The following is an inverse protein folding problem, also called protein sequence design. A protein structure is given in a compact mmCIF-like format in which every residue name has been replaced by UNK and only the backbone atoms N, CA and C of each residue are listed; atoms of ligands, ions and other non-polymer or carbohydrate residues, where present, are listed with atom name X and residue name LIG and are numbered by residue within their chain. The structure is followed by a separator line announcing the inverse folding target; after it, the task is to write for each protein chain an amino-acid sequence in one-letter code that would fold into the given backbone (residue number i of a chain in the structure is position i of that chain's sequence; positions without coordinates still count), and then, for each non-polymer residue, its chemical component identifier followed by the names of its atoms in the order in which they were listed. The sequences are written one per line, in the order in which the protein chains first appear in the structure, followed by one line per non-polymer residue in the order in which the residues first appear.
data_IF_969897351904
#
_entry.id   IF_969897351904
#
_cell.length_a   1.000
_cell.length_b   1.000
_cell.length_c   1.000
_cell.angle_alpha   90.00
_cell.angle_beta   90.00
_cell.angle_gamma   90.00
#
_symmetry.space_group_name_H-M   'P 1'
#
loop_
_entity.id
_entity.type
_entity.pdbx_description
1 polymer ?
#
# COMPACT_ATOMS: atom_id res chain seq x y z
N UNK A 1 28.44 -34.07 29.98
CA UNK A 1 27.82 -34.97 29.02
C UNK A 1 27.45 -33.50 28.07
N UNK A 2 27.24 -33.61 27.01
CA UNK A 2 26.54 -32.34 26.16
C UNK A 2 25.06 -32.45 25.75
N UNK A 3 24.22 -32.38 26.27
CA UNK A 3 22.37 -32.42 26.12
C UNK A 3 22.41 -31.78 24.86
N UNK A 4 22.29 -33.12 24.07
CA UNK A 4 21.91 -32.42 22.16
C UNK A 4 20.13 -32.19 22.28
N UNK A 5 20.39 -30.51 22.45
CA UNK A 5 18.89 -29.89 22.91
C UNK A 5 18.23 -30.56 21.49
N UNK A 6 16.83 -30.60 21.89
CA UNK A 6 15.63 -31.32 20.98
C UNK A 6 15.52 -30.63 19.83
N UNK A 7 15.21 -31.06 18.59
CA UNK A 7 15.58 -30.19 17.33
C UNK A 7 14.54 -29.13 17.22
N UNK A 8 13.23 -29.73 17.64
CA UNK A 8 12.04 -28.46 17.94
C UNK A 8 12.48 -27.70 18.73
N UNK A 9 13.18 -27.29 19.97
CA UNK A 9 13.64 -26.47 20.55
C UNK A 9 14.64 -25.74 20.57
N UNK A 10 15.85 -26.01 19.18
CA UNK A 10 16.38 -24.90 18.97
C UNK A 10 15.78 -24.08 17.74
N UNK A 11 14.56 -24.72 17.28
CA UNK A 11 13.32 -24.31 16.07
C UNK A 11 12.77 -22.83 16.79
N UNK A 12 11.86 -23.80 18.18
CA UNK A 12 11.74 -22.50 18.71
C UNK A 12 12.79 -20.99 19.53
N UNK A 13 14.11 -21.47 19.50
CA UNK A 13 14.83 -20.40 19.87
C UNK A 13 14.90 -19.70 18.80
N UNK A 14 15.56 -20.43 17.16
CA UNK A 14 15.64 -19.34 16.21
C UNK A 14 14.13 -18.38 16.08
N UNK A 15 13.10 -19.20 16.57
CA UNK A 15 11.84 -18.00 15.77
C UNK A 15 11.65 -16.65 17.16
N UNK A 16 12.32 -17.65 18.46
CA UNK A 16 12.15 -16.54 19.70
C UNK A 16 13.21 -14.82 19.09
N UNK A 17 14.38 -15.48 18.57
CA UNK A 17 15.48 -14.66 18.08
C UNK A 17 14.58 -13.70 16.94
N UNK A 18 14.06 -14.51 16.08
CA UNK A 18 13.49 -13.47 14.94
C UNK A 18 12.27 -12.38 15.54
N UNK A 19 11.75 -12.84 16.73
CA UNK A 19 10.36 -11.69 17.26
C UNK A 19 11.25 -10.89 17.93
N UNK A 20 12.40 -10.92 18.65
CA UNK A 20 13.11 -10.31 19.64
C UNK A 20 13.72 -9.25 18.37
N UNK A 21 14.43 -9.97 17.51
CA UNK A 21 14.88 -9.21 16.45
C UNK A 21 13.86 -8.34 15.85
N UNK A 22 12.81 -8.63 15.09
CA UNK A 22 12.13 -7.67 14.84
C UNK A 22 11.32 -6.25 15.55
N UNK A 23 11.39 -6.55 17.23
CA UNK A 23 11.55 -5.48 17.55
C UNK A 23 12.53 -4.50 18.24
N UNK A 24 13.72 -5.15 18.46
CA UNK A 24 14.89 -4.38 18.12
C UNK A 24 15.28 -3.21 17.32
N UNK A 25 14.74 -4.05 15.94
CA UNK A 25 14.94 -3.59 14.32
C UNK A 25 14.12 -2.20 14.32
N UNK A 26 12.67 -2.39 15.26
CA UNK A 26 11.76 -0.95 14.86
C UNK A 26 12.75 0.09 15.33
N UNK A 27 12.82 1.39 15.32
CA UNK A 27 12.89 2.35 15.94
C UNK A 27 11.74 2.88 16.64
N UNK A 28 11.65 3.69 17.66
CA UNK A 28 10.92 3.91 19.08
C UNK A 28 9.58 4.54 18.36
N UNK A 29 9.48 5.19 17.66
CA UNK A 29 8.25 5.41 17.14
C UNK A 29 7.69 4.53 16.59
N UNK A 30 7.97 3.85 15.71
CA UNK A 30 7.26 2.31 15.05
C UNK A 30 7.06 1.26 16.15
N UNK A 31 8.45 1.38 17.47
CA UNK A 31 7.80 -0.02 18.35
C UNK A 31 6.28 1.14 19.31
N UNK A 32 6.34 2.59 19.44
CA UNK A 32 5.48 3.13 20.18
C UNK A 32 4.01 2.98 19.52
N UNK A 33 4.33 2.70 18.07
CA UNK A 33 2.63 2.47 16.83
C UNK A 33 2.50 1.12 17.35
N UNK A 34 3.82 -0.38 17.11
CA UNK A 34 3.62 -1.43 17.54
C UNK A 34 2.16 -1.71 18.65
N UNK A 35 2.85 -1.12 19.55
CA UNK A 35 2.27 -1.72 21.15
C UNK A 35 0.68 -1.08 21.32
N UNK A 36 0.20 -0.07 20.55
CA UNK A 36 -0.78 0.56 20.10
C UNK A 36 -1.53 -0.34 19.08
N UNK A 37 -1.36 -0.81 18.15
CA UNK A 37 -1.63 -2.30 17.21
C UNK A 37 -1.99 -3.20 18.01
N UNK A 38 -1.05 -3.35 18.60
CA UNK A 38 -0.98 -4.62 19.87
C UNK A 38 -2.23 -4.34 20.74
N UNK A 39 -2.27 -3.50 21.26
CA UNK A 39 -3.57 -3.04 21.91
C UNK A 39 -5.27 -3.08 21.70
N UNK A 40 -4.88 -2.49 20.46
CA UNK A 40 -6.05 -2.56 19.71
C UNK A 40 -6.70 -3.95 19.09
N UNK A 41 -6.05 -4.89 18.77
CA UNK A 41 -6.37 -6.06 18.85
C UNK A 41 -6.08 -7.20 19.65
N UNK A 42 -6.32 -6.11 21.28
CA UNK A 42 -6.23 -7.26 22.45
C UNK A 42 -5.09 -8.17 22.25
N UNK A 43 -4.32 -8.22 22.01
CA UNK A 43 -2.41 -9.11 21.63
C UNK A 43 -2.06 -8.91 23.27
N UNK A 44 -2.13 -7.18 23.60
CA UNK A 44 -1.36 -7.25 24.86
C UNK A 44 -2.67 -6.18 25.39
N UNK A 45 -2.51 -6.33 27.10
CA UNK A 45 -2.94 -5.45 28.00
C UNK A 45 -2.38 -4.07 28.21
N UNK A 46 -2.98 -3.07 28.90
CA UNK A 46 -2.58 -1.79 29.29
C UNK A 46 -0.90 -2.15 30.16
N UNK A 47 -0.85 -3.47 31.09
CA UNK A 47 0.73 -3.45 31.66
C UNK A 47 1.85 -4.01 31.09
N UNK A 48 1.61 -4.48 29.71
CA UNK A 48 2.25 -4.83 28.70
C UNK A 48 2.54 -3.66 27.74
N UNK A 49 2.29 -2.49 27.89
CA UNK A 49 2.22 -1.36 27.33
C UNK A 49 3.12 -0.60 27.61
N UNK A 50 3.64 -0.84 29.18
CA UNK A 50 5.17 -0.07 29.61
C UNK A 50 6.21 -1.15 29.23
N UNK A 51 6.19 -2.43 28.97
CA UNK A 51 6.82 -3.15 29.13
C UNK A 51 7.77 -3.02 27.37
N UNK A 52 9.51 -3.23 27.78
CA UNK A 52 9.99 -2.61 27.00
C UNK A 52 10.22 -4.14 25.85
N UNK A 53 11.31 -4.14 24.92
CA UNK A 53 11.63 -5.02 23.54
C UNK A 53 11.54 -6.22 23.77
N UNK A 54 12.21 -6.28 24.80
CA UNK A 54 12.54 -8.00 25.56
C UNK A 54 11.14 -8.75 26.17
N UNK A 55 10.69 -7.57 26.99
CA UNK A 55 9.88 -7.93 28.05
C UNK A 55 8.60 -8.63 27.33
N UNK A 56 8.10 -7.73 25.31
CA UNK A 56 6.85 -7.60 24.92
C UNK A 56 7.22 -8.85 24.12
N UNK A 57 8.86 -9.24 23.67
CA UNK A 57 8.60 -10.44 23.04
C UNK A 57 8.36 -11.81 23.88
N UNK A 58 9.09 -11.86 25.13
CA UNK A 58 8.42 -12.89 26.22
C UNK A 58 7.07 -12.66 26.04
N UNK A 59 6.43 -11.91 26.67
CA UNK A 59 5.06 -11.82 26.90
C UNK A 59 4.16 -12.20 25.68
N UNK A 60 4.82 -12.20 24.76
CA UNK A 60 4.01 -13.02 23.38
C UNK A 60 4.24 -14.26 23.12
N UNK A 61 5.31 -14.79 23.26
CA UNK A 61 5.51 -16.04 23.09
C UNK A 61 4.80 -16.84 24.19
N UNK A 62 4.83 -16.78 25.83
CA UNK A 62 4.20 -16.54 26.68
C UNK A 62 2.33 -16.77 26.66
N UNK A 63 2.18 -16.46 26.01
CA UNK A 63 0.81 -16.17 25.90
C UNK A 63 0.26 -17.03 24.77
N UNK A 64 1.11 -16.34 23.34
CA UNK A 64 0.96 -16.96 22.11
C UNK A 64 1.63 -18.96 21.66
N UNK A 65 2.58 -18.67 21.97
CA UNK A 65 3.79 -19.59 21.48
C UNK A 65 4.56 -18.88 20.34
N UNK A 66 5.53 -18.97 19.99
CA UNK A 66 6.75 -18.37 19.14
C UNK A 66 6.32 -18.17 18.06
N UNK A 67 5.62 -19.41 16.99
CA UNK A 67 5.14 -19.50 15.93
C UNK A 67 3.69 -18.21 15.39
N UNK A 68 2.74 -18.41 16.88
CA UNK A 68 1.58 -17.80 17.00
C UNK A 68 2.32 -16.20 16.96
N UNK A 69 2.92 -16.14 17.66
CA UNK A 69 3.60 -14.53 18.34
C UNK A 69 4.27 -14.41 16.99
N UNK A 70 5.41 -14.61 15.95
CA UNK A 70 5.51 -14.46 14.92
C UNK A 70 4.44 -13.81 14.26
N UNK A 71 3.33 -14.45 13.66
CA UNK A 71 2.34 -14.50 12.62
C UNK A 71 1.13 -13.57 13.16
N UNK A 72 1.15 -13.10 14.70
CA UNK A 72 0.48 -11.87 14.81
C UNK A 72 1.34 -10.48 14.97
N UNK A 73 3.03 -10.67 14.86
CA UNK A 73 3.55 -9.28 14.67
C UNK A 73 4.30 -9.38 13.31
N UNK A 74 3.72 -10.30 12.17
CA UNK A 74 3.86 -9.91 10.35
C UNK A 74 2.29 -9.37 10.56
N UNK A 75 0.94 -9.81 11.15
CA UNK A 75 -0.10 -8.90 10.83
C UNK A 75 0.17 -7.52 11.07
N UNK A 76 0.27 -7.28 12.50
CA UNK A 76 0.57 -5.80 12.93
C UNK A 76 1.73 -5.27 12.39
N UNK A 77 2.25 -5.50 12.07
CA UNK A 77 3.41 -4.87 11.04
C UNK A 77 3.14 -4.72 9.36
N UNK A 78 2.08 -5.63 9.24
CA UNK A 78 1.32 -4.93 7.25
C UNK A 78 0.15 -3.76 7.70
N UNK A 79 -0.55 -3.88 8.84
CA UNK A 79 -1.34 -3.00 9.24
C UNK A 79 -0.93 -1.27 9.98
N UNK A 80 0.59 -1.60 10.31
CA UNK A 80 1.47 -0.50 10.33
C UNK A 80 2.24 0.05 8.75
N UNK A 81 1.81 -0.44 8.12
CA UNK A 81 2.35 -0.76 6.48
C UNK A 81 4.23 -0.91 6.20
N UNK A 82 4.39 -1.58 7.39
CA UNK A 82 6.22 -1.73 7.52
C UNK A 82 6.40 -3.06 6.03
N UNK A 83 5.98 -2.76 5.19
CA UNK A 83 6.30 -4.14 4.10
C UNK A 83 7.78 -4.47 4.23
N UNK A 84 8.73 -3.74 3.96
CA UNK A 84 10.15 -4.17 4.08
C UNK A 84 10.11 -5.11 5.16
N UNK A 85 9.90 -4.87 6.56
CA UNK A 85 9.59 -5.82 8.04
C UNK A 85 9.44 -7.23 7.79
N UNK A 86 7.85 -6.52 7.11
CA UNK A 86 6.99 -7.87 6.54
C UNK A 86 7.81 -8.87 5.83
N UNK A 87 8.33 -8.46 4.64
CA UNK A 87 8.90 -9.15 3.64
C UNK A 87 10.20 -9.63 4.05
N UNK A 88 10.92 -9.26 5.14
CA UNK A 88 11.95 -9.41 6.10
C UNK A 88 11.95 -10.43 6.74
N UNK A 89 10.97 -10.53 8.14
CA UNK A 89 10.22 -11.33 8.94
C UNK A 89 9.52 -12.78 8.29
N UNK A 90 9.07 -12.41 7.16
CA UNK A 90 8.70 -13.60 6.56
C UNK A 90 9.54 -14.89 6.08
N UNK A 91 11.02 -13.74 5.33
CA UNK A 91 12.30 -14.27 4.15
C UNK A 91 12.94 -15.56 5.43
N UNK A 92 12.95 -14.84 6.84
CA UNK A 92 13.63 -15.32 7.71
C UNK A 92 12.92 -16.36 8.56
N UNK A 93 11.60 -16.25 8.35
CA UNK A 93 10.72 -17.41 8.91
C UNK A 93 10.73 -18.54 8.21
N UNK A 94 10.95 -18.47 7.01
CA UNK A 94 10.73 -19.30 5.87
C UNK A 94 12.14 -19.98 5.86
N UNK A 95 12.93 -19.32 6.10
CA UNK A 95 14.42 -19.77 6.24
C UNK A 95 14.73 -20.86 7.05
N UNK A 96 14.55 -20.45 8.01
CA UNK A 96 14.45 -21.39 9.25
C UNK A 96 13.65 -22.74 9.27
N UNK A 97 12.18 -22.46 8.29
CA UNK A 97 11.41 -23.86 8.43
C UNK A 97 12.14 -24.98 7.15
N UNK A 98 12.70 -24.12 6.01
CA UNK A 98 13.40 -24.66 5.31
C UNK A 98 14.46 -25.37 6.09
N UNK A 99 15.27 -25.13 6.85
CA UNK A 99 16.53 -25.50 7.45
C UNK A 99 15.77 -26.78 8.49
N UNK A 100 14.98 -27.01 8.97
CA UNK A 100 14.45 -27.56 9.90
C UNK A 100 13.90 -29.12 8.96
N UNK A 101 12.97 -28.62 8.40
CA UNK A 101 12.12 -30.20 7.46
C UNK A 101 13.32 -30.75 6.77
N UNK A 102 14.36 -30.18 5.98
CA UNK A 102 15.47 -30.84 5.42
C UNK A 102 16.41 -31.67 5.81
N UNK A 103 15.92 -31.23 7.83
CA UNK A 103 16.82 -32.41 8.45
C UNK A 103 15.88 -33.45 9.20
N UNK A 104 14.22 -33.42 9.09
CA UNK A 104 13.53 -34.26 9.11
C UNK A 104 13.56 -35.72 8.18
N UNK A 105 14.10 -35.42 6.45
CA UNK A 105 14.37 -36.28 5.48
C UNK A 105 15.67 -37.57 5.91
N UNK A 106 16.32 -36.86 7.12
CA UNK A 106 17.67 -37.26 6.83
C UNK A 106 17.92 -38.22 7.85
N UNK A 107 16.71 -38.92 8.16
CA UNK A 107 16.95 -40.13 8.86
C UNK A 107 16.85 -41.32 8.51
N UNK A 108 17.55 -42.74 8.59
CA UNK A 108 17.52 -43.54 7.41
C UNK A 108 17.02 -44.54 8.68
N UNK A 109 16.11 -45.13 7.79
CA UNK A 109 15.26 -46.65 8.15
C UNK A 109 16.20 -47.77 8.47
N UNK A 110 16.58 -48.65 9.26
CA UNK A 110 17.61 -49.51 9.17
C UNK A 110 16.38 -50.73 8.68
N UNK A 111 16.80 -51.32 7.98
CA UNK A 111 16.33 -52.53 7.66
C UNK A 111 17.01 -54.05 8.53
N UNK A 112 16.25 -54.80 9.08
CA UNK A 112 16.59 -56.01 9.25
C UNK A 112 15.94 -57.06 8.47
N UNK A 113 16.69 -58.16 8.16
CA UNK A 113 15.85 -59.27 7.12
C UNK A 113 16.20 -60.53 7.90
N UNK A 114 15.15 -61.30 7.89
CA UNK A 114 15.13 -62.80 8.63
C UNK A 114 13.35 -63.31 7.83
N UNK A 115 13.26 -64.13 7.54
CA UNK A 115 14.52 -65.05 6.78
C UNK A 115 13.73 -66.43 5.38
N UNK A 116 14.28 -66.83 4.60
CA UNK A 116 13.46 -67.50 3.80
C UNK A 116 13.40 -68.84 4.01
N UNK A 117 11.83 -69.62 3.51
CA UNK A 117 12.23 -71.54 3.34
C UNK A 117 11.19 -71.39 2.27
N UNK A 118 11.64 -72.43 1.39
CA UNK A 118 10.86 -73.19 0.18
C UNK A 118 9.55 -72.85 -0.28
N UNK A 119 9.96 -73.24 -1.70
CA UNK A 119 8.52 -73.92 -2.57
C UNK A 119 8.89 -75.36 -2.74
N UNK A 120 8.09 -75.92 -3.51
CA UNK A 120 8.23 -77.03 -4.48
C UNK A 120 6.63 -76.76 -5.26
N UNK A 121 6.34 -76.13 -6.92
CA UNK A 121 6.37 -77.06 -7.63
C UNK A 121 5.19 -77.29 -7.92
N UNK A 122 4.66 -77.64 -9.04
CA UNK A 122 5.06 -77.79 -10.31
C UNK A 122 3.94 -77.20 -11.30
N UNK A 123 4.21 -77.10 -13.15
CA UNK A 123 3.00 -76.47 -13.70
C UNK A 123 1.87 -76.05 -13.97
N UNK A 124 1.20 -75.29 -15.03
CA UNK A 124 2.02 -75.30 -16.47
C UNK A 124 1.37 -73.74 -16.84
N UNK A 125 2.37 -73.69 -17.76
CA UNK A 125 1.56 -72.66 -19.04
C UNK A 125 1.66 -71.14 -19.03
N UNK A 126 2.14 -69.97 -19.61
CA UNK A 126 2.17 -69.74 -20.84
C UNK A 126 1.35 -69.05 -21.51
N UNK A 127 1.11 -68.07 -22.02
CA UNK A 127 2.54 -66.92 -22.76
C UNK A 127 2.44 -65.93 -22.76
N UNK A 128 3.21 -64.73 -22.63
CA UNK A 128 2.99 -63.80 -23.58
C UNK A 128 2.64 -62.22 -23.18
N UNK A 129 3.29 -61.32 -22.19
CA UNK A 129 3.05 -60.08 -22.13
C UNK A 129 4.56 -59.41 -22.49
N UNK A 130 4.30 -57.79 -22.59
CA UNK A 130 3.37 -56.94 -22.51
C UNK A 130 3.86 -55.94 -24.05
N UNK A 131 3.22 -55.14 -23.94
CA UNK A 131 4.50 -53.33 -24.08
C UNK A 131 3.12 -51.84 -24.05
N UNK A 132 4.00 -51.02 -24.23
CA UNK A 132 3.55 -50.08 -24.54
C UNK A 132 3.13 -49.27 -25.58
N UNK A 133 2.28 -47.97 -25.62
CA UNK A 133 2.71 -46.35 -26.25
C UNK A 133 1.49 -45.84 -25.90
N UNK A 134 2.12 -44.65 -25.30
CA UNK A 134 2.49 -43.33 -25.66
C UNK A 134 1.20 -41.98 -26.61
N UNK A 135 1.13 -41.38 -25.86
CA UNK A 135 1.02 -39.37 -26.18
C UNK A 135 -0.05 -39.20 -27.16
N UNK A 136 -0.30 -37.78 -26.65
CA UNK A 136 -0.49 -36.77 -27.49
C UNK A 136 -1.87 -36.71 -28.69
N UNK A 137 -2.89 -35.63 -27.78
CA UNK A 137 -3.50 -34.50 -28.74
C UNK A 137 -4.04 -34.79 -30.01
N UNK A 138 -5.38 -33.41 -29.96
CA UNK A 138 -5.69 -32.51 -30.83
C UNK A 138 -7.46 -32.82 -31.46
N UNK A 139 -8.24 -32.64 -30.80
CA UNK A 139 -9.05 -31.51 -31.70
C UNK A 139 -10.78 -32.53 -31.86
N UNK A 140 -11.49 -31.31 -32.98
CA UNK A 140 -12.63 -31.57 -33.56
C UNK A 140 -13.73 -32.51 -32.62
N UNK A 141 -14.99 -32.33 -33.20
CA UNK A 141 -15.94 -31.08 -33.04
C UNK A 141 -17.35 -31.97 -33.91
N UNK A 142 -18.32 -31.78 -33.12
CA UNK A 142 -19.66 -31.50 -33.69
C UNK A 142 -20.58 -33.27 -33.68
N UNK A 143 -21.84 -33.67 -34.14
CA UNK A 143 -22.89 -32.75 -34.16
C UNK A 143 -23.84 -32.97 -33.03
N UNK A 144 -25.01 -32.47 -32.86
CA UNK A 144 -26.18 -32.73 -33.47
C UNK A 144 -27.17 -31.27 -34.09
N UNK A 145 -27.84 -31.35 -34.56
CA UNK A 145 -28.59 -30.02 -35.01
C UNK A 145 -30.22 -30.50 -34.98
N UNK A 146 -30.64 -29.35 -34.77
CA UNK A 146 -32.11 -28.79 -35.46
C UNK A 146 -32.11 -27.41 -34.88
N UNK A 147 -32.47 -26.33 -35.46
CA UNK A 147 -33.63 -26.18 -36.82
C UNK A 147 -34.99 -26.22 -36.85
N UNK A 148 -35.63 -25.22 -37.04
CA UNK A 148 -35.66 -24.26 -37.95
C UNK A 148 -36.72 -22.89 -37.77
N UNK A 149 -36.85 -21.87 -38.16
CA UNK A 149 -36.51 -20.96 -39.05
C UNK A 149 -37.07 -19.46 -38.79
N UNK A 150 -36.66 -18.00 -39.02
CA UNK A 150 -35.97 -17.21 -40.17
C UNK A 150 -36.96 -17.04 -41.27
N UNK A 151 -36.93 -15.68 -41.37
CA UNK A 151 -37.10 -14.52 -42.57
C UNK A 151 -36.57 -13.74 -41.45
N UNK A 152 -35.85 -12.35 -42.36
CA UNK A 152 -35.54 -11.24 -43.85
C UNK A 152 -36.81 -10.59 -43.12
N UNK A 153 -36.29 -9.21 -44.18
CA UNK A 153 -35.21 -8.76 -44.70
C UNK A 153 -35.55 -7.19 -44.43
N UNK A 154 -34.67 -6.20 -44.60
CA UNK A 154 -33.95 -5.26 -45.63
C UNK A 154 -32.73 -4.37 -45.22
N UNK A 155 -31.81 -3.96 -46.07
CA UNK A 155 -30.65 -3.10 -45.99
C UNK A 155 -31.12 -2.11 -47.49
N UNK A 156 -30.33 -0.76 -47.03
CA UNK A 156 -30.39 -0.17 -48.43
C UNK A 156 -29.01 0.69 -47.74
N UNK A 157 -27.94 1.19 -48.93
CA UNK A 157 -26.98 1.48 -49.34
C UNK A 157 -26.57 2.72 -50.14
N UNK A 158 -26.04 3.87 -50.10
CA UNK A 158 -25.79 4.81 -50.69
C UNK A 158 -24.43 5.57 -50.82
N UNK A 159 -23.43 6.25 -52.06
CA UNK A 159 -22.51 6.19 -51.62
C UNK A 159 -21.43 7.79 -51.60
N UNK A 160 -21.05 8.03 -51.22
CA UNK A 160 -19.75 9.04 -51.51
C UNK A 160 -19.75 10.04 -52.23
N UNK A 161 -19.34 11.45 -51.61
CA UNK A 161 -18.02 12.28 -52.46
C UNK A 161 -16.97 12.25 -51.65
N UNK A 162 -15.74 12.75 -51.77
CA UNK A 162 -14.36 12.85 -51.45
C UNK A 162 -13.45 14.10 -51.17
N UNK A 163 -12.88 14.07 -50.24
CA UNK A 163 -11.94 15.21 -50.15
C UNK A 163 -10.88 14.63 -49.14
N UNK A 164 -9.61 14.86 -49.81
CA UNK A 164 -8.34 14.32 -49.11
C UNK A 164 -7.71 15.80 -47.96
N UNK A 165 -7.82 15.39 -46.69
CA UNK A 165 -6.59 16.19 -45.96
C UNK A 165 -5.65 15.25 -45.14
N UNK A 166 -4.08 15.33 -45.32
CA UNK A 166 -3.63 14.05 -44.57
C UNK A 166 -3.58 14.48 -42.94
N UNK A 167 -4.05 13.22 -42.57
CA UNK A 167 -3.58 13.71 -40.75
C UNK A 167 -3.12 12.32 -40.61
N UNK A 168 -1.86 12.32 -40.43
CA UNK A 168 -1.42 11.24 -39.13
C UNK A 168 -1.46 10.61 -38.21
N UNK A 169 -2.30 10.12 -38.09
CA UNK A 169 -3.44 9.50 -37.13
C UNK A 169 -2.38 8.70 -36.31
N UNK A 170 -1.27 8.70 -35.95
CA UNK A 170 -0.49 7.56 -34.43
C UNK A 170 -1.47 7.64 -33.51
N UNK A 171 -2.67 7.29 -33.07
CA UNK A 171 -3.80 7.46 -32.61
C UNK A 171 -3.39 6.39 -31.19
N UNK A 172 -2.40 6.66 -30.78
CA UNK A 172 -1.94 5.60 -29.39
C UNK A 172 -3.27 5.82 -28.40
N UNK A 173 -3.98 5.50 -28.17
CA UNK A 173 -5.28 5.29 -27.37
C UNK A 173 -4.91 4.76 -25.69
N UNK A 174 -4.14 6.24 -25.27
CA UNK A 174 -3.49 5.98 -23.60
C UNK A 174 -5.36 5.90 -22.87
N UNK A 175 -5.87 4.68 -23.18
CA UNK A 175 -7.31 4.70 -21.79
C UNK A 175 -6.57 3.76 -20.42
N UNK A 176 -5.87 4.81 -20.32
CA UNK A 176 -5.45 4.89 -18.39
C UNK A 176 -6.38 4.24 -17.61
N UNK A 177 -6.40 3.47 -16.32
CA UNK A 177 -7.06 3.47 -15.53
C UNK A 177 -7.18 4.16 -14.71
N UNK A 178 -8.46 4.27 -13.78
CA UNK A 178 -8.72 5.06 -12.60
C UNK A 178 -7.23 4.52 -11.81
N UNK A 179 -7.12 6.16 -10.96
CA UNK A 179 -5.43 6.20 -10.26
C UNK A 179 -5.66 5.02 -9.27
N UNK A 180 -6.99 4.35 -8.82
CA UNK A 180 -7.04 3.45 -7.68
C UNK A 180 -6.74 1.96 -8.13
N UNK A 181 -7.00 1.60 -9.16
CA UNK A 181 -7.43 0.43 -9.83
C UNK A 181 -5.91 -0.17 -10.25
N UNK A 182 -4.64 0.53 -10.55
CA UNK A 182 -3.27 0.23 -11.38
C UNK A 182 -2.49 -0.88 -10.40
N UNK A 183 -2.02 -2.07 -11.23
CA UNK A 183 -1.09 -2.74 -10.43
C UNK A 183 0.38 -2.30 -10.24
N UNK A 184 0.57 -2.95 -9.35
CA UNK A 184 1.91 -2.70 -9.16
C UNK A 184 3.42 -2.79 -9.73
N UNK A 185 3.75 -2.28 -10.77
CA UNK A 185 4.43 -2.51 -11.81
C UNK A 185 5.60 -1.35 -12.20
N UNK A 186 6.95 -1.92 -13.20
CA UNK A 186 7.12 -0.57 -12.96
C UNK A 186 6.65 0.31 -14.43
N UNK A 187 7.69 1.47 -14.41
CA UNK A 187 7.06 2.41 -15.37
C UNK A 187 7.55 1.95 -17.03
N UNK A 188 6.94 1.60 -17.60
CA UNK A 188 7.10 0.98 -18.84
C UNK A 188 7.61 2.04 -20.06
N UNK A 189 6.76 3.39 -19.98
CA UNK A 189 7.00 4.25 -21.05
C UNK A 189 7.04 5.52 -20.19
N UNK A 190 8.30 6.50 -20.86
CA UNK A 190 7.90 7.66 -20.05
C UNK A 190 6.77 8.43 -20.71
N UNK A 191 6.76 9.33 -19.47
CA UNK A 191 5.27 10.45 -19.27
C UNK A 191 5.85 11.84 -19.27
N UNK A 192 5.37 12.90 -19.80
CA UNK A 192 5.84 14.42 -20.03
C UNK A 192 4.35 14.20 -18.98
N UNK A 193 4.42 15.39 -18.20
CA UNK A 193 3.41 15.70 -17.17
C UNK A 193 3.57 17.46 -17.07
N UNK A 194 2.61 17.99 -16.39
CA UNK A 194 2.78 19.36 -15.76
C UNK A 194 2.42 18.93 -14.59
N UNK A 195 3.25 19.81 -13.77
CA UNK A 195 2.90 19.94 -12.04
C UNK A 195 2.01 20.35 -11.61
N UNK A 196 0.85 19.90 -10.86
CA UNK A 196 -0.10 21.27 -10.39
C UNK A 196 0.22 21.53 -8.96
N UNK A 197 0.99 20.54 -8.30
CA UNK A 197 1.03 20.93 -6.52
C UNK A 197 2.02 19.70 -5.84
N UNK A 198 2.41 20.47 -5.25
CA UNK A 198 3.91 20.11 -4.15
C UNK A 198 3.62 20.36 -2.90
N UNK A 199 4.02 19.41 -1.85
CA UNK A 199 4.39 19.72 -0.65
C UNK A 199 5.51 20.10 -0.19
N UNK A 200 5.85 21.19 1.11
CA UNK A 200 7.03 20.85 1.64
C UNK A 200 7.54 19.68 1.95
N UNK A 201 9.26 19.76 1.50
CA UNK A 201 9.86 18.46 1.70
C UNK A 201 9.23 17.62 3.24
N UNK A 202 9.48 16.54 3.60
CA UNK A 202 9.38 16.39 5.33
C UNK A 202 9.91 15.41 5.31
N UNK A 203 10.35 14.48 6.63
CA UNK A 203 11.06 13.46 6.89
C UNK A 203 10.13 12.06 7.15
N UNK A 204 10.11 11.03 6.96
CA UNK A 204 10.00 10.30 7.10
C UNK A 204 10.82 8.69 7.75
N UNK A 205 10.62 7.90 8.50
CA UNK A 205 11.19 6.61 8.62
C UNK A 205 11.12 5.66 8.26
N UNK A 206 11.92 4.95 7.62
CA UNK A 206 12.04 3.83 7.04
C UNK A 206 12.24 3.12 8.09
N UNK A 207 12.20 1.32 7.69
CA UNK A 207 12.48 0.37 8.39
C UNK A 207 13.86 1.13 9.22
N UNK A 208 14.53 0.98 8.60
CA UNK A 208 16.16 1.76 8.26
C UNK A 208 17.04 2.59 9.01
N UNK A 209 16.27 3.66 8.60
CA UNK A 209 17.26 4.85 8.38
C UNK A 209 16.32 5.97 8.37
N UNK A 210 16.32 7.08 9.30
CA UNK A 210 15.63 8.17 8.69
C UNK A 210 15.91 8.75 7.22
N UNK A 211 14.44 9.30 6.62
CA UNK A 211 14.62 9.74 5.56
C UNK A 211 13.87 11.07 4.85
N UNK A 212 14.09 11.70 3.69
CA UNK A 212 13.59 12.85 3.21
C UNK A 212 12.44 12.66 2.25
N UNK A 213 11.25 12.97 2.21
CA UNK A 213 10.53 12.63 0.51
C UNK A 213 9.36 13.98 0.89
N UNK A 214 8.71 14.36 -0.82
CA UNK A 214 7.60 15.49 -0.61
C UNK A 214 6.81 14.50 -1.87
N UNK A 215 5.34 15.19 -1.76
CA UNK A 215 4.57 14.74 -2.18
C UNK A 215 4.21 15.87 -3.54
N UNK A 216 3.72 14.77 -4.82
CA UNK A 216 3.17 16.18 -5.83
C UNK A 216 2.27 15.52 -6.38
N UNK A 217 1.52 16.40 -7.42
CA UNK A 217 0.27 15.59 -8.08
C UNK A 217 0.77 16.62 -9.14
N UNK A 218 0.83 15.79 -10.64
CA UNK A 218 1.00 16.00 -11.58
C UNK A 218 -0.06 15.65 -12.52
N UNK A 219 -0.09 16.33 -13.93
CA UNK A 219 -0.79 16.01 -14.64
C UNK A 219 -0.87 16.21 -16.11
N UNK A 220 -0.60 15.42 -16.89
CA UNK A 220 -1.08 14.99 -18.54
C UNK A 220 -2.53 15.72 -19.40
N UNK A 221 -2.78 15.58 -20.71
CA UNK A 221 -4.29 15.73 -20.98
C UNK A 221 -5.53 14.83 -20.23
N UNK A 222 -5.08 13.44 -19.93
CA UNK A 222 -5.88 12.69 -19.93
C UNK A 222 -6.32 12.52 -18.35
N UNK A 223 -5.31 12.70 -17.12
CA UNK A 223 -5.48 12.59 -16.04
C UNK A 223 -4.33 13.36 -15.35
N UNK A 224 -4.52 13.21 -13.94
CA UNK A 224 -3.73 13.49 -12.76
C UNK A 224 -3.16 12.22 -11.98
N UNK A 225 -2.03 12.44 -11.67
CA UNK A 225 -1.49 11.51 -10.71
C UNK A 225 -0.96 12.11 -9.73
N UNK A 226 -0.97 11.06 -8.63
CA UNK A 226 -0.34 11.30 -7.48
C UNK A 226 1.00 11.21 -7.26
N UNK A 227 1.98 11.49 -6.98
CA UNK A 227 3.37 11.11 -6.87
C UNK A 227 3.85 11.39 -5.66
N UNK A 228 4.94 10.26 -5.20
CA UNK A 228 6.06 9.90 -3.98
C UNK A 228 6.92 9.94 -4.28
N UNK A 229 7.99 11.57 -4.49
CA UNK A 229 9.39 11.56 -4.41
C UNK A 229 9.98 11.14 -3.09
N UNK A 230 10.77 9.88 -3.15
CA UNK A 230 11.52 9.42 -2.37
C UNK A 230 13.16 9.94 -3.04
N UNK A 231 13.48 10.18 -4.53
CA UNK A 231 15.29 10.73 -4.85
C UNK A 231 14.99 12.75 -4.65
N UNK A 232 15.67 12.38 -3.63
CA UNK A 232 15.93 14.27 -3.61
C UNK A 232 16.31 15.07 -4.19
N UNK A 233 17.15 14.17 -5.31
CA UNK A 233 18.35 15.11 -6.20
C UNK A 233 17.29 15.86 -7.47
N UNK A 234 16.47 14.87 -7.72
CA UNK A 234 15.52 15.78 -8.56
C UNK A 234 14.08 17.13 -8.32
N UNK A 235 13.98 16.76 -6.79
CA UNK A 235 13.65 18.48 -6.60
C UNK A 235 13.03 19.88 -6.96
N UNK A 236 14.43 19.66 -8.03
CA UNK A 236 14.27 20.91 -8.55
C UNK A 236 13.33 21.26 -9.80
N UNK A 237 13.62 19.82 -10.05
CA UNK A 237 12.52 19.62 -11.00
C UNK A 237 10.34 19.69 -10.82
N UNK A 238 10.21 19.64 -9.83
CA UNK A 238 9.23 19.55 -9.42
C UNK A 238 8.90 20.91 -8.78
N UNK A 239 8.53 22.02 -9.63
CA UNK A 239 8.48 23.48 -9.23
C UNK A 239 6.54 23.65 -10.17
N UNK A 240 5.92 24.25 -9.24
CA UNK A 240 4.25 24.69 -9.57
C UNK A 240 4.33 24.94 -11.58
N UNK A 241 3.80 24.39 -12.16
CA UNK A 241 3.14 24.42 -13.48
C UNK A 241 4.17 24.77 -14.36
N UNK A 242 5.69 23.43 -13.97
CA UNK A 242 6.76 23.47 -15.00
C UNK A 242 5.93 22.09 -15.54
N UNK A 243 6.39 21.69 -16.87
CA UNK A 243 6.66 20.52 -17.77
C UNK A 243 7.85 19.82 -17.24
N UNK A 244 7.77 18.32 -17.17
CA UNK A 244 8.81 17.28 -16.72
C UNK A 244 8.83 16.37 -17.43
N UNK A 245 9.96 15.27 -17.95
CA UNK A 245 9.60 13.97 -18.41
C UNK A 245 9.78 13.20 -16.85
N UNK A 246 9.06 12.22 -16.75
CA UNK A 246 8.65 11.38 -15.76
C UNK A 246 9.55 10.25 -16.65
N UNK A 247 10.45 9.20 -16.08
CA UNK A 247 11.26 7.63 -16.49
C UNK A 247 11.31 6.60 -15.96
N UNK A 248 11.05 5.48 -15.72
CA UNK A 248 11.29 4.53 -14.52
C UNK A 248 11.04 5.32 -12.82
N UNK A 249 9.75 5.13 -12.87
CA UNK A 249 9.07 4.80 -11.57
C UNK A 249 8.55 3.88 -11.67
N UNK A 250 7.71 3.69 -10.35
CA UNK A 250 7.02 2.63 -10.16
C UNK A 250 5.74 2.94 -9.53
N UNK A 251 4.53 2.17 -10.45
CA UNK A 251 3.52 2.08 -9.95
C UNK A 251 2.89 1.38 -7.89
N UNK A 252 2.47 1.90 -7.13
CA UNK A 252 2.25 1.06 -5.84
C UNK A 252 1.02 2.22 -4.98
N UNK A 253 0.36 0.94 -5.36
CA UNK A 253 -1.08 1.43 -4.28
C UNK A 253 -2.23 2.73 -5.04
N UNK A 254 -1.72 3.04 -6.13
CA UNK A 254 -2.65 4.69 -6.87
C UNK A 254 -1.48 5.49 -6.72
N UNK A 255 0.02 5.62 -6.57
CA UNK A 255 0.85 6.39 -6.79
C UNK A 255 2.06 6.16 -7.82
N UNK A 256 2.57 6.79 -8.76
CA UNK A 256 3.85 7.07 -8.88
C UNK A 256 4.77 7.16 -8.10
N UNK A 257 5.89 6.00 -7.47
CA UNK A 257 6.74 6.39 -6.92
C UNK A 257 8.01 6.26 -7.54
N UNK A 258 8.81 8.18 -7.13
CA UNK A 258 9.70 8.04 -7.60
C UNK A 258 11.57 8.41 -7.02
N UNK A 259 12.16 7.03 -7.38
CA UNK A 259 13.18 6.54 -6.21
C UNK A 259 14.48 6.70 -7.23
N UNK A 260 15.38 6.68 -6.90
CA UNK A 260 16.96 6.32 -7.04
C UNK A 260 17.59 6.54 -8.44
N UNK A 261 16.36 4.90 -8.95
CA UNK A 261 16.64 4.57 -10.38
C UNK A 261 15.92 4.98 -11.36
N UNK A 262 14.79 6.05 -10.63
CA UNK A 262 13.95 7.02 -12.07
C UNK A 262 14.61 7.95 -12.10
N UNK A 263 14.23 8.47 -13.56
CA UNK A 263 14.71 9.85 -14.27
C UNK A 263 13.76 10.85 -14.31
N UNK A 264 13.83 12.25 -14.08
CA UNK A 264 12.70 13.27 -13.64
C UNK A 264 14.13 14.43 -14.63
N UNK A 265 13.50 15.32 -15.73
CA UNK A 265 13.86 16.01 -16.43
C UNK A 265 12.98 17.28 -16.90
N UNK A 266 13.38 18.20 -17.10
CA UNK A 266 12.94 19.79 -17.62
C UNK A 266 12.49 19.45 -19.02
N UNK A 267 11.00 19.37 -19.85
CA UNK A 267 11.10 19.89 -20.95
C UNK A 267 11.21 21.27 -21.94
N UNK A 268 12.12 21.18 -22.23
CA UNK A 268 12.85 22.28 -22.73
C UNK A 268 12.04 22.65 -24.34
N UNK A 269 10.60 21.85 -24.90
CA UNK A 269 10.30 22.23 -26.01
C UNK A 269 9.22 23.06 -26.19
N UNK A 270 8.56 23.14 -26.98
CA UNK A 270 7.48 24.37 -27.42
C UNK A 270 5.86 23.93 -26.88
N UNK A 271 5.82 22.33 -26.76
CA UNK A 271 4.80 21.84 -26.43
C UNK A 271 4.28 22.19 -25.37
N UNK A 272 3.41 22.91 -25.21
CA UNK A 272 2.93 23.28 -24.11
C UNK A 272 1.89 21.75 -23.65
N UNK A 273 1.86 21.39 -22.56
CA UNK A 273 0.70 20.63 -22.02
C UNK A 273 -0.07 21.14 -21.14
N UNK A 274 -1.47 21.30 -22.18
CA UNK A 274 -2.94 22.10 -21.87
C UNK A 274 -3.55 21.14 -20.85
N UNK A 275 -2.94 20.56 -19.68
CA UNK A 275 -3.86 20.12 -18.85
C UNK A 275 -5.57 20.73 -18.53
N UNK A 276 -6.39 20.00 -19.01
CA UNK A 276 -7.87 20.60 -18.88
C UNK A 276 -8.31 21.31 -17.60
N UNK A 277 -9.18 21.68 -17.49
CA UNK A 277 -9.52 22.25 -16.39
C UNK A 277 -10.70 21.39 -15.47
N UNK A 278 -11.02 20.62 -16.16
CA UNK A 278 -11.74 19.19 -15.51
C UNK A 278 -10.75 18.17 -14.59
N UNK A 279 -9.52 18.15 -15.22
CA UNK A 279 -8.34 17.38 -14.45
C UNK A 279 -7.61 18.14 -13.59
N UNK A 280 -7.70 19.40 -13.53
CA UNK A 280 -7.40 20.18 -12.98
C UNK A 280 -8.40 20.14 -11.24
N UNK A 281 -9.35 20.65 -11.43
CA UNK A 281 -10.32 20.44 -10.74
C UNK A 281 -10.85 19.19 -9.81
N UNK A 282 -10.12 17.96 -10.93
CA UNK A 282 -10.50 16.44 -10.38
C UNK A 282 -8.93 16.31 -9.48
N UNK A 283 -7.85 16.66 -9.52
CA UNK A 283 -6.92 16.91 -8.61
C UNK A 283 -7.13 17.81 -7.53
N UNK A 284 -7.85 18.60 -7.62
CA UNK A 284 -7.87 19.38 -6.54
C UNK A 284 -9.27 19.16 -5.81
N UNK A 285 -9.69 18.00 -6.00
CA UNK A 285 -11.25 17.61 -4.90
C UNK A 285 -10.59 17.18 -3.84
N UNK A 286 -11.26 17.71 -2.77
CA UNK A 286 -11.65 16.52 -1.50
C UNK A 286 -12.56 15.63 -1.87
N UNK A 287 -12.49 14.36 -1.34
CA UNK A 287 -13.57 13.53 -1.55
C UNK A 287 -14.78 13.84 -0.37
N UNK A 288 -16.08 13.24 -0.83
CA UNK A 288 -17.04 13.77 0.29
C UNK A 288 -17.09 12.73 1.46
N UNK A 289 -17.16 12.29 2.77
CA UNK A 289 -17.25 11.78 3.60
C UNK A 289 -17.98 10.61 3.48
N UNK A 290 -19.05 10.84 2.98
CA UNK A 290 -20.37 9.72 2.73
C UNK A 290 -19.75 8.75 1.29
N UNK A 291 -18.90 9.16 0.56
CA UNK A 291 -18.26 8.67 -0.47
C UNK A 291 -16.49 7.88 -0.17
N UNK A 292 -16.31 8.06 1.57
CA UNK A 292 -14.90 7.31 2.35
C UNK A 292 -15.88 6.14 2.49
N UNK A 293 -16.69 6.23 3.20
CA UNK A 293 -17.77 4.94 3.88
C UNK A 293 -18.08 3.94 2.50
N UNK A 294 -17.76 4.18 1.10
CA UNK A 294 -18.35 3.24 -0.19
C UNK A 294 -16.43 2.91 -0.32
N UNK A 295 -15.93 3.27 0.13
CA UNK A 295 -14.42 2.84 -0.87
C UNK A 295 -14.06 2.14 -0.08
N UNK A 296 -13.01 1.45 -1.82
CA UNK A 296 -12.32 0.10 -0.91
C UNK A 296 -11.31 0.62 -0.05
N UNK A 297 -10.87 -0.24 1.26
CA UNK A 297 -10.12 -0.60 2.15
C UNK A 297 -8.96 -0.44 1.63
N UNK A 298 -7.74 0.47 2.37
CA UNK A 298 -6.58 0.01 1.90
C UNK A 298 -6.48 1.16 1.10
N UNK A 299 -6.79 2.38 0.20
CA UNK A 299 -6.87 2.56 -0.18
C UNK A 299 -6.73 4.31 0.08
N UNK A 300 -5.85 5.32 -0.46
CA UNK A 300 -5.37 6.41 -0.32
C UNK A 300 -6.49 7.17 0.13
N UNK A 301 -6.29 8.40 0.64
CA UNK A 301 -7.44 9.67 0.51
C UNK A 301 -6.41 11.01 0.90
N UNK A 302 -6.65 11.74 -0.20
CA UNK A 302 -6.32 13.14 0.06
C UNK A 302 -7.55 14.12 0.12
N UNK A 303 -7.08 15.12 0.76
CA UNK A 303 -8.13 15.97 1.03
C UNK A 303 -7.98 17.53 2.32
N UNK A 304 -8.99 18.21 2.34
CA UNK A 304 -9.20 18.81 2.96
C UNK A 304 -10.30 18.91 3.77
N UNK A 305 -10.26 19.00 5.30
CA UNK A 305 -11.27 18.66 6.37
C UNK A 305 -11.22 19.52 7.40
N UNK A 306 -13.02 19.62 8.07
CA UNK A 306 -12.75 20.81 9.55
C UNK A 306 -12.82 19.76 10.67
N UNK A 307 -11.45 20.72 11.34
CA UNK A 307 -11.71 19.86 12.68
C UNK A 307 -13.07 19.62 13.57
N UNK A 308 -14.05 19.06 13.58
CA UNK A 308 -15.01 18.86 14.93
C UNK A 308 -14.82 18.69 16.32
N UNK A 309 -14.04 17.45 16.69
CA UNK A 309 -13.35 17.43 17.60
C UNK A 309 -12.08 16.84 18.10
N UNK A 310 -11.21 16.91 18.76
CA UNK A 310 -9.68 16.89 18.85
C UNK A 310 -9.83 15.67 20.11
N UNK A 311 -8.69 14.90 20.42
CA UNK A 311 -8.89 14.06 21.42
C UNK A 311 -7.39 13.30 21.53
N UNK A 312 -6.13 14.46 22.38
CA UNK A 312 -4.92 13.66 22.31
C UNK A 312 -5.05 12.29 23.56
N UNK A 313 -3.96 11.56 23.07
CA UNK A 313 -3.29 10.55 23.85
C UNK A 313 -1.82 10.46 23.52
N UNK A 314 -1.44 9.85 24.68
CA UNK A 314 0.30 9.55 24.48
C UNK A 314 1.32 9.21 23.26
N UNK A 315 0.70 8.60 22.56
CA UNK A 315 1.19 8.33 20.94
C UNK A 315 -0.01 8.37 19.59
N UNK A 316 -1.17 8.79 19.94
CA UNK A 316 -1.59 9.44 18.56
C UNK A 316 -2.91 9.97 19.14
N UNK A 317 -3.27 10.92 17.86
CA UNK A 317 -4.41 11.97 18.38
C UNK A 317 -5.22 11.96 17.33
N UNK A 318 -6.99 11.36 17.80
CA UNK A 318 -8.08 11.52 17.11
C UNK A 318 -8.77 12.78 17.08
N UNK A 319 -8.92 12.84 15.76
CA UNK A 319 -9.85 13.90 14.94
C UNK A 319 -11.32 13.60 14.28
N UNK A 320 -12.15 14.07 15.54
CA UNK A 320 -13.04 13.88 13.94
C UNK A 320 -13.57 14.97 13.33
N UNK A 321 -13.52 14.75 11.98
CA UNK A 321 -13.53 16.13 11.12
C UNK A 321 -14.88 15.73 10.67
N UNK A 322 -14.86 16.64 9.96
CA UNK A 322 -16.87 16.75 9.27
C UNK A 322 -16.18 17.61 7.70
N UNK A 323 -17.81 17.38 7.07
CA UNK A 323 -17.94 18.31 5.90
C UNK A 323 -19.19 18.57 5.98
N UNK A 324 -20.05 18.69 5.08
CA UNK A 324 -21.35 18.79 4.65
C UNK A 324 -22.29 16.85 4.45
N UNK A 325 -21.42 16.31 4.30
CA UNK A 325 -22.16 14.76 4.04
C UNK A 325 -21.69 13.86 5.10
N UNK A 326 -20.92 14.12 6.64
CA UNK A 326 -21.20 13.60 7.45
C UNK A 326 -20.02 14.02 8.19
N UNK A 327 -19.44 13.08 9.24
CA UNK A 327 -18.06 12.72 9.95
C UNK A 327 -17.44 11.65 10.12
N UNK A 328 -16.11 11.66 10.10
CA UNK A 328 -15.38 10.57 10.04
C UNK A 328 -13.96 10.90 10.93
N UNK A 329 -13.64 9.99 12.07
CA UNK A 329 -12.31 9.37 12.60
C UNK A 329 -11.09 9.62 11.90
N UNK A 330 -10.43 10.41 12.21
CA UNK A 330 -8.77 10.78 11.29
C UNK A 330 -7.85 10.52 12.95
N UNK A 331 -6.86 9.03 12.79
CA UNK A 331 -6.03 9.02 13.71
C UNK A 331 -4.52 9.20 12.86
N UNK A 332 -3.95 10.15 14.09
CA UNK A 332 -2.46 10.37 13.57
C UNK A 332 -1.65 10.29 14.01
N UNK A 333 -0.53 9.41 14.02
CA UNK A 333 0.32 9.02 14.67
C UNK A 333 1.72 9.50 14.52
N UNK A 334 2.52 9.32 15.61
CA UNK A 334 4.41 10.05 15.18
C UNK A 334 4.24 11.59 15.51
N UNK A 335 5.26 12.01 14.83
CA UNK A 335 4.99 13.59 14.37
C UNK A 335 3.65 14.17 14.31
N UNK A 336 2.92 13.63 13.68
CA UNK A 336 1.38 14.03 13.18
C UNK A 336 0.99 14.17 14.34
N UNK A 337 1.18 13.64 15.51
CA UNK A 337 0.16 13.36 16.60
C UNK A 337 -0.06 14.63 17.52
N UNK A 338 1.19 15.26 17.82
CA UNK A 338 1.28 16.48 18.30
C UNK A 338 1.04 17.87 17.38
N UNK A 339 -0.19 17.42 16.38
CA UNK A 339 0.25 18.66 15.89
C UNK A 339 -0.59 20.11 16.21
N UNK A 340 -0.08 21.00 16.31
CA UNK A 340 -0.56 22.44 16.76
C UNK A 340 -1.67 23.00 16.05
N UNK A 341 -3.29 22.89 15.88
CA UNK A 341 -4.38 23.04 15.57
C UNK A 341 -5.29 23.28 16.91
N UNK A 342 -6.40 23.93 16.22
CA UNK A 342 -7.65 23.92 17.13
C UNK A 342 -8.94 23.69 16.14
N UNK A 343 -10.08 23.30 17.36
CA UNK A 343 -11.62 23.40 16.89
C UNK A 343 -11.34 24.27 15.54
N UNK A 344 -12.27 24.19 14.34
CA UNK A 344 -12.38 24.68 13.25
C UNK A 344 -11.54 24.83 12.04
N UNK A 345 -10.49 24.32 12.89
CA UNK A 345 -8.91 24.69 11.86
C UNK A 345 -9.49 23.52 10.91
N UNK A 346 -8.99 23.24 10.03
CA UNK A 346 -8.97 22.71 8.52
C UNK A 346 -7.20 22.10 7.83
N UNK A 347 -7.84 20.46 8.68
CA UNK A 347 -7.13 19.44 7.86
C UNK A 347 -5.99 19.20 6.76
N UNK A 348 -5.59 19.49 5.78
CA UNK A 348 -5.26 19.40 4.89
C UNK A 348 -4.29 17.81 4.72
N UNK A 349 -4.81 17.13 4.37
CA UNK A 349 -4.66 15.14 4.77
C UNK A 349 -4.08 14.89 3.26
N UNK A 350 -3.07 14.18 3.13
CA UNK A 350 -2.48 13.96 1.81
C UNK A 350 -1.63 12.74 1.87
N UNK A 351 -2.24 11.27 1.50
CA UNK A 351 -1.56 9.87 1.74
C UNK A 351 -2.39 9.60 2.69
N UNK A 352 -3.20 9.58 2.88
CA UNK A 352 -4.11 9.21 4.42
C UNK A 352 -4.45 7.46 3.97
N UNK A 353 -4.47 6.44 5.18
CA UNK A 353 -4.82 5.50 4.35
C UNK A 353 -6.26 5.00 5.27
N UNK A 354 -7.13 4.94 4.69
CA UNK A 354 -8.58 4.48 4.57
C UNK A 354 -8.79 2.69 5.44
N UNK A 355 -9.09 2.79 6.35
CA UNK A 355 -9.04 1.54 6.87
C UNK A 355 -10.85 1.07 7.62
N UNK A 356 -10.89 0.17 7.68
CA UNK A 356 -11.86 0.00 9.00
C UNK A 356 -11.28 -1.47 10.05
N UNK A 357 -11.56 -0.81 11.68
CA UNK A 357 -11.07 -1.99 12.66
C UNK A 357 -12.48 -2.31 13.56
N UNK A 358 -13.20 -1.17 13.81
CA UNK A 358 -14.25 -1.02 14.66
C UNK A 358 -15.43 -0.07 13.93
N UNK A 359 -14.80 0.90 13.31
CA UNK A 359 -15.48 2.02 12.08
C UNK A 359 -14.37 2.20 11.21
N UNK A 360 -15.02 2.56 9.89
CA UNK A 360 -14.46 3.37 9.03
C UNK A 360 -13.52 4.79 8.99
N UNK A 361 -12.28 5.31 9.17
CA UNK A 361 -11.46 6.22 9.68
C UNK A 361 -10.44 6.18 8.60
N UNK A 362 -9.92 7.34 8.55
CA UNK A 362 -8.61 7.66 8.28
C UNK A 362 -6.89 7.23 9.13
N UNK A 363 -6.24 7.12 9.07
CA UNK A 363 -4.85 6.95 9.62
C UNK A 363 -3.78 7.03 8.54
N UNK A 364 -2.92 7.79 9.53
CA UNK A 364 -1.49 8.39 8.85
C UNK A 364 -0.99 7.46 9.18
N UNK A 365 0.00 7.02 7.69
CA UNK A 365 0.99 5.73 7.30
C UNK A 365 2.19 6.49 6.98
N UNK A 366 3.06 5.43 6.86
CA UNK A 366 4.98 6.62 7.19
C UNK A 366 4.86 7.27 5.97
N UNK A 367 3.98 7.57 5.05
CA UNK A 367 4.23 8.55 3.67
C UNK A 367 3.13 9.54 4.28
N UNK A 368 2.27 9.85 4.91
CA UNK A 368 1.21 10.44 5.30
C UNK A 368 1.82 11.76 5.89
N UNK A 369 1.20 12.58 4.78
CA UNK A 369 1.43 14.64 4.94
C UNK A 369 0.56 15.18 5.63
N UNK A 370 0.27 16.30 6.70
CA UNK A 370 -0.31 16.77 6.93
C UNK A 370 -0.12 18.71 7.15
N UNK A 371 -1.09 18.77 6.71
CA UNK A 371 -0.82 20.88 6.66
C UNK A 371 -2.10 21.60 7.30
N UNK A 372 -1.64 22.08 8.79
CA UNK A 372 -2.99 23.09 9.07
C UNK A 372 -3.24 23.97 8.26
N UNK A 373 -4.60 24.32 8.40
CA UNK A 373 -5.09 25.89 7.76
C UNK A 373 -6.36 26.46 8.37
N UNK A 374 -5.69 27.44 9.52
CA UNK A 374 -6.33 28.14 10.41
C UNK A 374 -7.29 29.09 9.43
N UNK A 375 -8.52 29.30 10.11
CA UNK A 375 -9.51 29.95 9.44
C UNK A 375 -8.92 31.73 9.12
N UNK A 376 -9.20 32.21 8.40
CA UNK A 376 -9.20 34.38 8.26
C UNK A 376 -9.50 34.58 9.84
N UNK A 377 -8.77 35.15 10.20
CA UNK A 377 -9.42 36.47 11.05
C UNK A 377 -9.93 37.08 10.07
N UNK A 378 -11.52 38.20 10.25
CA UNK A 378 -11.77 39.30 10.28
C UNK A 378 -11.78 40.18 11.03
N UNK A 379 -10.78 41.16 11.01
CA UNK A 379 -10.25 42.64 11.18
C UNK A 379 -11.59 43.38 10.88
N UNK A 380 -12.72 43.34 11.96
CA UNK A 380 -13.72 44.10 11.56
C UNK A 380 -14.33 44.46 13.31
N UNK A 381 -13.60 44.30 14.57
CA UNK A 381 -14.12 45.01 16.05
C UNK A 381 -13.17 45.49 16.40
N UNK A 382 -11.81 46.30 16.08
CA UNK A 382 -11.40 47.48 16.84
C UNK A 382 -12.31 48.42 17.13
N UNK A 383 -13.64 48.72 18.07
CA UNK A 383 -14.17 50.41 18.28
C UNK A 383 -13.19 51.54 18.08
N UNK A 384 -13.56 52.64 17.20
CA UNK A 384 -12.54 53.66 17.39
C UNK A 384 -13.08 54.63 18.80
N UNK A 385 -12.18 54.49 19.77
CA UNK A 385 -12.28 55.39 20.35
C UNK A 385 -12.28 56.89 19.92
N UNK A 386 -13.67 57.55 20.90
CA UNK A 386 -14.20 58.55 20.58
C UNK A 386 -13.03 59.47 20.78
N UNK A 387 -13.21 60.54 20.13
CA UNK A 387 -12.48 61.49 20.18
C UNK A 387 -12.74 62.38 21.46
N UNK A 388 -11.99 62.61 22.70
CA UNK A 388 -12.32 64.12 23.37
C UNK A 388 -12.11 65.26 22.59
N UNK A 389 -13.14 66.45 23.48
CA UNK A 389 -13.15 67.69 22.92
C UNK A 389 -11.98 68.14 23.69
N UNK A 390 -10.98 69.44 23.50
CA UNK A 390 -10.09 70.45 23.86
C UNK A 390 -11.41 70.75 24.92
N UNK A 391 -10.80 71.05 25.74
CA UNK A 391 -10.65 72.13 27.19
C UNK A 391 -10.21 73.51 27.03
N UNK A 392 -10.50 74.72 26.45
CA UNK A 392 -10.13 75.97 26.74
C UNK A 392 -8.69 76.00 26.22
#
# INVERSE_FOLDING_TARGET
MSSRRNPTDVMKSHFSKILLDAFEKINDEHFKKCKFFLTVRKYITKKQYKADRTDLAHHMIQVFGVLSALNKIIEVFKDMNLHEAVQALQKQKDKVEKKYNKKKEKKPVTRNNQAQMRRPAFKSNNIGNPQLTKKNNLKLTNESKKNRAAKKRKATTEERQDSKKMKTSQEFSQKTEPEAGREECAQTTSMVVKVLKVTQTFEYYTFAEKKEMFHATVANECEFIRVKVFNMSVKKHFNKNKVIEISKGYWRKGFLEINKCSKVQDVCTNKEITVPKNIKRRAGKTTKIQMLQKQKQGSYVDGVYEINKKTESEKCTFFEVKDNTGKIEVVMFGKWAKIKCEIGDKLRLTCFELSSWKKVQLKSVTHSYVQVIKPKKNEKSQERPTPSLPDN
#
